data_IF_354407446678
#
_entry.id   IF_354407446678
#
_cell.length_a   1.000
_cell.length_b   1.000
_cell.length_c   1.000
_cell.angle_alpha   90.00
_cell.angle_beta   90.00
_cell.angle_gamma   90.00
#
_symmetry.space_group_name_H-M   'P 1'
#
loop_
_entity.id
_entity.type
_entity.pdbx_description
1 polymer ?
#
# COMPACT_ATOMS: atom_id res chain seq x y z
N UNK A 1 -13.27 23.45 -9.50
CA UNK A 1 -14.46 24.26 -9.65
C UNK A 1 -14.03 25.40 -9.08
N UNK A 2 -14.87 26.64 -9.21
CA UNK A 2 -14.89 27.73 -8.98
C UNK A 2 -15.28 28.62 -7.59
N UNK A 3 -15.08 27.88 -6.33
CA UNK A 3 -15.62 28.45 -5.24
C UNK A 3 -17.24 28.81 -4.92
N UNK A 4 -18.32 28.55 -5.22
CA UNK A 4 -19.34 29.16 -5.34
C UNK A 4 -20.56 28.42 -4.60
N UNK A 5 -19.94 27.12 -4.31
CA UNK A 5 -21.18 26.64 -3.07
C UNK A 5 -19.83 26.05 -1.90
N UNK A 6 -20.51 26.80 -0.81
CA UNK A 6 -19.94 25.90 0.60
C UNK A 6 -20.94 25.89 1.57
N UNK A 7 -20.24 24.54 2.18
CA UNK A 7 -21.26 23.83 3.38
C UNK A 7 -20.11 24.60 4.79
N UNK A 8 -21.20 24.39 5.70
CA UNK A 8 -20.48 24.77 6.79
C UNK A 8 -20.62 23.16 7.70
N UNK A 9 -19.45 22.91 8.37
CA UNK A 9 -19.21 21.62 9.57
C UNK A 9 -20.48 22.23 10.55
N UNK A 10 -21.23 20.70 10.69
CA UNK A 10 -21.95 20.89 12.10
C UNK A 10 -21.09 21.16 13.56
N UNK A 11 -21.98 22.36 14.12
CA UNK A 11 -20.95 22.82 15.11
C UNK A 11 -21.44 21.91 16.43
N UNK A 12 -22.37 20.98 16.39
CA UNK A 12 -22.82 19.64 17.07
C UNK A 12 -21.36 18.88 17.12
N UNK A 13 -20.35 18.57 15.89
CA UNK A 13 -20.03 17.42 15.62
C UNK A 13 -18.37 18.11 15.88
N UNK A 14 -18.38 19.29 14.97
CA UNK A 14 -17.01 20.04 14.90
C UNK A 14 -16.54 20.69 16.14
N UNK A 15 -15.37 20.13 16.39
CA UNK A 15 -14.81 21.50 17.45
C UNK A 15 -14.65 22.55 16.61
N UNK A 16 -14.33 23.32 18.36
CA UNK A 16 -13.99 24.35 17.94
C UNK A 16 -12.69 25.13 17.07
N UNK A 17 -12.80 25.52 16.47
CA UNK A 17 -11.36 26.36 15.63
C UNK A 17 -10.29 26.54 17.07
N UNK A 18 -9.14 26.39 16.81
CA UNK A 18 -8.56 26.82 17.90
C UNK A 18 -8.64 26.72 19.59
N UNK A 19 -8.66 25.06 19.89
CA UNK A 19 -9.20 24.70 21.12
C UNK A 19 -8.52 24.23 21.70
N UNK A 20 -7.11 24.87 21.42
CA UNK A 20 -6.02 24.71 22.59
C UNK A 20 -5.12 23.24 22.48
N UNK A 21 -5.58 22.42 21.24
CA UNK A 21 -4.54 21.23 21.40
C UNK A 21 -3.10 21.71 20.94
N UNK A 22 -2.24 21.73 21.86
CA UNK A 22 -0.35 22.49 21.26
C UNK A 22 -0.34 21.68 19.99
N UNK A 23 0.29 22.31 18.96
CA UNK A 23 0.95 21.93 18.10
C UNK A 23 2.41 21.39 18.47
N UNK A 24 3.07 19.95 18.12
CA UNK A 24 4.30 19.52 17.94
C UNK A 24 4.75 19.67 16.68
N UNK A 25 5.09 20.97 16.82
CA UNK A 25 6.30 21.74 15.29
C UNK A 25 7.33 20.35 14.59
N UNK A 26 7.47 19.03 15.61
CA UNK A 26 7.87 17.83 15.34
C UNK A 26 7.53 16.92 14.72
N UNK A 27 6.02 17.10 14.87
CA UNK A 27 5.08 15.68 14.54
C UNK A 27 4.54 16.18 12.74
N UNK A 28 4.15 14.89 12.77
CA UNK A 28 3.63 14.84 11.29
C UNK A 28 2.07 15.48 11.09
N UNK A 29 1.81 16.65 10.35
CA UNK A 29 0.89 17.22 10.35
C UNK A 29 -0.25 16.38 9.44
N UNK A 30 0.25 15.29 8.57
CA UNK A 30 -0.42 14.37 8.10
C UNK A 30 -0.72 13.21 8.36
N UNK A 31 -0.57 13.30 9.90
CA UNK A 31 -1.50 12.38 11.13
C UNK A 31 -2.48 12.75 11.68
N UNK A 32 -3.55 12.24 11.64
CA UNK A 32 -4.56 13.07 12.53
C UNK A 32 -4.64 12.53 14.00
N UNK A 33 -4.74 13.23 14.81
CA UNK A 33 -5.12 13.64 16.14
C UNK A 33 -5.88 12.23 16.52
N UNK A 34 -5.73 11.66 17.63
CA UNK A 34 -6.98 10.45 17.91
C UNK A 34 -8.20 11.05 18.33
N UNK A 35 -9.28 10.55 18.07
CA UNK A 35 -10.21 11.29 18.15
C UNK A 35 -11.35 11.25 19.87
N UNK A 36 -10.48 10.48 20.10
CA UNK A 36 -10.84 10.10 21.61
C UNK A 36 -10.08 11.46 22.65
N UNK A 37 -8.75 11.82 21.69
CA UNK A 37 -8.44 12.85 22.84
C UNK A 37 -8.96 14.59 23.25
N UNK A 38 -9.25 14.37 23.90
CA UNK A 38 -9.84 15.87 24.54
C UNK A 38 -9.13 16.57 25.32
N UNK A 39 -8.90 17.92 25.58
CA UNK A 39 -8.22 18.83 26.11
C UNK A 39 -7.81 18.24 27.71
N UNK A 40 -8.28 17.19 28.52
CA UNK A 40 -8.41 17.19 29.89
C UNK A 40 -6.57 15.94 29.72
N UNK A 41 -6.59 15.10 28.63
CA UNK A 41 -5.52 14.39 28.66
C UNK A 41 -4.05 15.34 28.59
N UNK A 42 -4.61 16.50 28.44
CA UNK A 42 -2.94 17.31 27.35
C UNK A 42 -2.94 18.31 29.28
N UNK A 43 -3.84 17.85 30.19
CA UNK A 43 -3.89 18.57 31.36
C UNK A 43 -2.50 18.21 32.29
N UNK A 44 -1.88 19.01 32.84
CA UNK A 44 -0.10 18.90 33.51
C UNK A 44 0.63 17.97 32.60
N UNK A 45 0.14 17.74 31.17
CA UNK A 45 1.18 16.83 30.18
C UNK A 45 2.56 17.00 30.15
N UNK A 46 3.70 16.77 30.51
CA UNK A 46 4.70 17.39 29.90
C UNK A 46 5.26 16.63 28.69
N UNK A 47 6.35 17.08 27.95
CA UNK A 47 6.67 17.15 26.66
C UNK A 47 6.54 15.39 26.39
N UNK A 48 7.09 14.53 27.01
CA UNK A 48 7.18 13.17 26.67
C UNK A 48 5.83 12.73 26.83
N UNK A 49 5.17 13.18 27.71
CA UNK A 49 3.32 12.54 27.65
C UNK A 49 2.93 13.27 26.15
N UNK A 50 3.18 14.36 25.99
CA UNK A 50 2.50 15.00 24.56
C UNK A 50 2.99 14.23 23.38
N UNK A 51 4.38 13.52 23.24
CA UNK A 51 4.51 12.57 22.10
C UNK A 51 3.94 11.28 22.35
N UNK A 52 3.51 11.06 23.21
CA UNK A 52 3.13 9.37 23.14
C UNK A 52 1.46 9.49 23.27
N UNK A 53 1.03 10.83 23.61
CA UNK A 53 -0.64 11.26 23.28
C UNK A 53 -0.77 11.53 21.51
N UNK A 54 0.11 12.32 20.84
CA UNK A 54 0.26 12.42 19.93
C UNK A 54 0.63 11.34 18.67
N UNK A 55 1.34 10.19 19.33
CA UNK A 55 1.48 8.66 18.41
C UNK A 55 1.81 9.43 17.20
N UNK A 56 3.17 10.39 16.85
CA UNK A 56 3.50 10.96 16.01
C UNK A 56 2.98 12.27 15.16
N UNK A 57 1.35 12.79 15.54
CA UNK A 57 0.67 13.80 14.97
C UNK A 57 1.66 14.90 15.70
N UNK A 58 1.68 15.88 14.77
CA UNK A 58 1.54 17.66 14.99
C UNK A 58 0.67 18.37 15.68
N UNK A 59 -0.28 17.31 16.54
CA UNK A 59 -1.44 17.94 17.52
C UNK A 59 -2.52 18.67 16.09
N UNK A 60 -3.07 19.45 17.19
CA UNK A 60 -4.34 20.35 16.44
C UNK A 60 -5.42 20.39 16.78
N UNK A 61 -6.18 20.64 15.87
CA UNK A 61 -8.20 19.80 16.05
C UNK A 61 -8.57 18.86 14.93
N UNK A 62 -8.68 18.43 15.04
CA UNK A 62 -9.45 17.19 13.46
C UNK A 62 -10.67 17.66 13.40
N UNK A 63 -10.77 17.80 11.87
CA UNK A 63 -12.15 18.39 11.12
C UNK A 63 -12.67 16.75 9.95
N UNK A 64 -14.03 16.49 10.40
CA UNK A 64 -14.15 15.60 8.83
C UNK A 64 -15.36 16.32 7.98
N UNK A 65 -14.68 16.19 6.57
CA UNK A 65 -16.11 16.46 5.59
C UNK A 65 -17.04 15.72 6.28
N UNK A 66 -17.40 14.61 6.80
CA UNK A 66 -18.92 14.03 6.86
C UNK A 66 -19.53 14.64 8.18
N UNK A 67 -18.78 15.78 8.52
CA UNK A 67 -19.54 16.92 9.64
C UNK A 67 -20.95 17.93 8.50
N UNK A 68 -20.64 17.86 7.33
CA UNK A 68 -20.68 18.72 6.36
C UNK A 68 -22.05 18.81 6.39
N UNK A 69 -22.92 19.98 6.47
CA UNK A 69 -24.26 20.12 6.66
C UNK A 69 -25.17 21.58 5.43
N UNK A 70 -25.70 20.99 5.01
CA UNK A 70 -26.44 21.85 3.86
C UNK A 70 -27.30 23.59 4.55
N UNK A 71 -27.78 24.39 3.77
CA UNK A 71 -28.52 25.78 4.26
C UNK A 71 -29.05 25.17 5.33
N UNK A 72 -30.02 24.31 4.84
CA UNK A 72 -31.26 23.90 5.82
C UNK A 72 -30.48 23.15 6.92
N UNK A 73 -29.13 22.46 7.22
CA UNK A 73 -28.76 21.89 8.48
C UNK A 73 -28.98 20.52 8.20
N UNK A 74 -28.92 19.93 7.17
CA UNK A 74 -29.39 18.81 6.25
C UNK A 74 -27.69 17.86 6.04
N UNK A 75 -27.40 16.65 6.79
CA UNK A 75 -26.00 16.16 6.39
C UNK A 75 -25.86 15.92 5.22
N UNK A 76 -24.70 16.32 4.69
CA UNK A 76 -24.05 16.42 3.05
C UNK A 76 -23.07 15.19 3.15
N UNK A 77 -23.21 14.43 2.57
CA UNK A 77 -21.37 13.36 2.31
C UNK A 77 -21.23 14.20 1.13
N UNK A 78 -19.69 14.64 1.37
CA UNK A 78 -18.76 15.37 0.87
C UNK A 78 -17.55 13.97 0.75
N UNK A 79 -17.28 13.90 -0.82
CA UNK A 79 -15.85 13.24 -1.23
C UNK A 79 -14.75 13.89 -1.38
N UNK A 80 -14.41 15.25 -1.21
CA UNK A 80 -13.45 15.93 -1.26
C UNK A 80 -13.60 17.43 -0.72
N UNK A 81 -12.70 17.95 -0.46
CA UNK A 81 -12.53 19.84 -0.21
C UNK A 81 -11.27 20.41 -1.72
N UNK A 82 -11.94 21.34 -2.06
CA UNK A 82 -10.67 22.13 -3.01
C UNK A 82 -10.34 23.21 -2.25
N UNK A 83 -10.95 23.73 -1.36
CA UNK A 83 -11.00 24.95 -0.48
C UNK A 83 -11.77 25.08 0.98
N UNK A 84 -10.92 25.38 2.25
CA UNK A 84 -11.63 25.66 3.27
C UNK A 84 -11.64 26.63 3.88
N UNK A 85 -12.88 27.38 4.51
CA UNK A 85 -12.83 28.82 4.59
C UNK A 85 -13.18 28.99 6.21
N UNK A 86 -12.01 29.43 7.11
CA UNK A 86 -11.97 29.33 8.42
C UNK A 86 -12.94 31.46 8.43
N UNK A 87 -14.05 31.21 8.97
CA UNK A 87 -14.11 32.69 9.76
C UNK A 87 -14.19 32.30 10.82
N UNK A 88 -13.22 33.42 11.68
CA UNK A 88 -12.98 34.19 12.61
C UNK A 88 -14.18 35.02 13.25
N UNK A 89 -15.38 34.62 13.97
CA UNK A 89 -16.64 35.41 14.25
C UNK A 89 -16.11 36.56 15.78
N UNK A 90 -15.55 36.22 15.74
CA UNK A 90 -14.78 37.18 17.36
C UNK A 90 -13.51 36.74 17.62
N UNK A 91 -12.65 37.96 18.22
CA UNK A 91 -11.68 37.51 18.93
C UNK A 91 -10.23 37.46 18.04
N UNK A 92 -9.45 36.62 17.95
CA UNK A 92 -8.44 35.85 16.96
C UNK A 92 -7.96 34.44 17.06
N UNK A 93 -7.55 33.57 15.82
CA UNK A 93 -7.21 32.50 16.04
C UNK A 93 -6.40 32.24 15.40
N UNK A 94 -5.32 31.50 16.13
CA UNK A 94 -3.88 31.64 15.67
C UNK A 94 -3.82 30.09 15.09
N UNK A 95 -3.38 30.51 13.43
CA UNK A 95 -3.03 29.07 12.89
C UNK A 95 -2.03 29.14 12.00
N UNK A 96 -1.26 28.00 12.76
CA UNK A 96 0.35 27.30 11.77
C UNK A 96 0.57 26.98 10.84
N UNK A 97 -0.95 26.06 10.59
CA UNK A 97 -0.88 25.28 9.53
C UNK A 97 -2.66 24.47 9.44
N UNK A 98 -2.30 24.14 7.94
CA UNK A 98 -4.05 23.11 7.84
C UNK A 98 -3.29 21.69 6.88
N UNK A 99 -3.65 20.98 6.91
CA UNK A 99 -3.62 19.40 6.57
C UNK A 99 -4.28 18.57 6.08
N UNK A 100 -4.66 17.99 5.02
CA UNK A 100 -5.87 17.10 4.65
C UNK A 100 -4.86 15.53 5.46
N UNK A 101 -5.89 15.10 6.44
CA UNK A 101 -5.58 14.04 7.19
C UNK A 101 -6.53 12.63 7.02
N UNK A 102 -5.83 11.74 6.79
CA UNK A 102 -6.90 10.65 6.39
C UNK A 102 -7.27 9.45 7.73
N UNK A 103 -8.10 9.29 8.05
CA UNK A 103 -7.57 8.41 8.81
C UNK A 103 -7.12 7.66 9.27
N UNK A 104 -6.30 6.85 9.61
CA UNK A 104 -5.23 6.12 10.27
C UNK A 104 -6.30 4.73 10.59
N UNK A 105 -7.06 4.22 9.73
CA UNK A 105 -7.69 2.52 10.06
C UNK A 105 -6.67 1.57 10.72
N UNK A 106 -6.80 0.76 11.29
CA UNK A 106 -5.87 -0.26 11.64
C UNK A 106 -5.14 -1.37 10.48
N UNK A 107 -6.46 -1.60 9.17
CA UNK A 107 -6.21 -2.26 8.22
C UNK A 107 -4.90 -1.72 7.45
N UNK A 108 -4.15 -0.15 7.34
CA UNK A 108 -3.49 0.51 6.40
C UNK A 108 -2.10 0.47 7.26
N UNK A 109 -1.80 -0.02 8.42
CA UNK A 109 -0.50 0.58 9.23
C UNK A 109 0.68 -0.77 8.78
N UNK A 110 0.65 -1.37 8.23
CA UNK A 110 1.21 -2.13 7.87
C UNK A 110 0.64 -3.56 7.51
N UNK A 111 1.03 -4.27 6.51
CA UNK A 111 0.62 -5.73 5.96
C UNK A 111 1.51 -7.04 5.65
N UNK A 112 1.28 -8.34 6.34
CA UNK A 112 2.77 -9.06 5.56
C UNK A 112 1.62 -10.57 5.75
N UNK A 113 1.66 -11.19 4.41
CA UNK A 113 1.14 -12.41 4.75
C UNK A 113 2.20 -13.88 3.57
N UNK A 114 1.97 -14.85 4.42
CA UNK A 114 3.17 -15.59 3.71
C UNK A 114 2.40 -16.91 3.64
N UNK A 115 0.95 -16.92 3.28
CA UNK A 115 -0.25 -17.97 3.91
C UNK A 115 0.28 -19.26 4.45
N UNK A 116 0.84 -19.02 5.32
CA UNK A 116 1.03 -20.73 6.61
C UNK A 116 -0.34 -20.34 7.40
N UNK A 117 -1.41 -19.90 6.98
CA UNK A 117 -2.51 -20.30 7.27
C UNK A 117 -3.82 -19.70 6.37
N UNK A 118 -4.80 -20.39 6.21
CA UNK A 118 -5.72 -19.67 5.16
C UNK A 118 -5.74 -18.07 5.37
N UNK A 119 -5.98 -17.83 4.03
CA UNK A 119 -5.88 -16.62 3.85
C UNK A 119 -7.13 -15.77 3.89
N UNK A 120 -8.19 -16.53 3.62
CA UNK A 120 -9.39 -15.89 3.81
C UNK A 120 -9.79 -15.71 5.47
N UNK A 121 -9.46 -16.35 5.85
CA UNK A 121 -9.33 -16.37 7.46
C UNK A 121 -8.65 -14.99 8.16
N UNK A 122 -7.87 -14.58 7.47
CA UNK A 122 -7.19 -13.26 7.41
C UNK A 122 -7.44 -12.42 7.17
N UNK A 123 -8.91 -12.05 6.53
CA UNK A 123 -10.00 -10.78 5.87
C UNK A 123 -8.90 -11.02 4.53
N UNK A 124 -8.41 -11.92 3.55
CA UNK A 124 -8.21 -11.88 2.58
C UNK A 124 -9.73 -12.42 1.55
N UNK A 125 -10.09 -11.87 0.64
CA UNK A 125 -11.45 -12.11 -0.18
C UNK A 125 -11.11 -12.34 -1.89
N UNK A 126 -12.42 -13.19 -2.23
CA UNK A 126 -12.46 -13.61 -3.35
C UNK A 126 -13.52 -12.64 -3.82
N UNK A 127 -13.27 -12.06 -5.61
CA UNK A 127 -14.40 -11.85 -6.37
C UNK A 127 -14.12 -12.66 -8.04
N UNK A 128 -15.45 -13.21 -8.41
CA UNK A 128 -14.79 -13.70 -9.98
C UNK A 128 -14.82 -15.08 -9.37
N UNK A 129 -14.54 -15.92 -10.35
CA UNK A 129 -13.94 -17.27 -10.66
C UNK A 129 -13.11 -17.83 -9.25
N UNK A 130 -13.54 -18.40 -8.03
CA UNK A 130 -13.19 -18.95 -7.46
C UNK A 130 -12.19 -19.94 -6.99
N UNK A 131 -12.23 -20.79 -8.50
CA UNK A 131 -11.29 -22.05 -9.25
C UNK A 131 -9.80 -21.33 -9.08
N UNK A 132 -9.78 -19.84 -10.01
CA UNK A 132 -8.75 -19.71 -9.99
C UNK A 132 -7.47 -19.72 -9.15
N UNK A 133 -8.34 -19.63 -7.54
CA UNK A 133 -7.05 -19.59 -6.58
C UNK A 133 -7.62 -20.59 -5.32
N UNK A 134 -6.53 -21.15 -5.19
CA UNK A 134 -6.35 -22.48 -4.18
C UNK A 134 -5.19 -22.37 -2.96
N UNK A 135 -5.52 -22.45 -2.02
CA UNK A 135 -4.79 -21.99 -0.96
C UNK A 135 -4.59 -23.54 -0.41
N UNK A 136 -3.48 -23.90 -0.49
CA UNK A 136 -2.75 -25.25 -0.27
C UNK A 136 -2.29 -25.36 1.73
N UNK A 137 -3.15 -26.05 1.99
CA UNK A 137 -2.60 -26.16 3.72
C UNK A 137 -1.50 -26.90 4.26
N UNK A 138 -1.31 -28.06 3.49
CA UNK A 138 0.19 -28.76 3.53
C UNK A 138 1.00 -28.08 2.83
N UNK A 139 1.32 -27.13 1.42
CA UNK A 139 2.72 -26.60 1.30
C UNK A 139 2.31 -25.16 1.68
N UNK A 140 1.52 -24.33 2.76
CA UNK A 140 1.24 -23.04 3.29
C UNK A 140 1.22 -21.90 1.99
N UNK A 141 0.78 -22.11 0.92
CA UNK A 141 1.36 -21.75 -0.44
C UNK A 141 -0.03 -21.26 -1.15
N UNK A 142 -0.24 -20.08 -1.80
CA UNK A 142 -1.50 -19.70 -2.47
C UNK A 142 -1.33 -20.10 -3.68
N UNK A 143 -1.66 -21.12 -4.81
CA UNK A 143 -1.53 -21.57 -5.85
C UNK A 143 -2.57 -20.75 -6.84
N UNK A 144 -2.15 -20.21 -7.88
CA UNK A 144 -2.92 -19.48 -9.00
C UNK A 144 -2.63 -20.01 -10.14
N UNK A 145 -3.92 -19.28 -10.67
CA UNK A 145 -4.41 -20.17 -11.77
C UNK A 145 -5.01 -18.44 -13.05
N UNK A 146 -3.58 -17.48 -13.75
CA UNK A 146 -4.10 -16.76 -14.63
C UNK A 146 -4.76 -17.30 -15.59
N UNK A 147 -6.02 -17.77 -16.37
CA UNK A 147 -6.99 -17.89 -17.43
C UNK A 147 -7.35 -16.94 -18.31
N UNK A 148 -6.90 -15.96 -19.25
CA UNK A 148 -7.71 -14.95 -19.91
C UNK A 148 -8.86 -15.49 -20.32
N UNK A 149 -9.06 -16.45 -20.74
CA UNK A 149 -10.52 -17.03 -21.14
C UNK A 149 -11.55 -17.04 -19.95
N UNK A 150 -11.13 -16.84 -18.71
CA UNK A 150 -12.40 -16.52 -17.34
C UNK A 150 -12.29 -15.13 -17.37
N UNK A 151 -13.69 -14.81 -16.46
CA UNK A 151 -14.17 -13.43 -16.40
C UNK A 151 -12.49 -12.69 -15.60
N UNK A 152 -12.36 -11.39 -15.13
CA UNK A 152 -12.16 -10.79 -14.52
C UNK A 152 -12.26 -11.63 -13.28
N UNK A 153 -11.19 -11.75 -12.25
CA UNK A 153 -11.31 -12.55 -10.70
C UNK A 153 -10.13 -11.73 -10.08
N UNK A 154 -10.07 -11.45 -9.00
CA UNK A 154 -9.18 -11.10 -7.72
C UNK A 154 -9.12 -11.77 -6.57
N UNK A 155 -7.80 -12.34 -6.51
CA UNK A 155 -7.88 -12.80 -4.83
C UNK A 155 -7.16 -11.77 -3.99
N UNK A 156 -7.96 -10.71 -3.37
CA UNK A 156 -7.74 -9.32 -2.79
C UNK A 156 -7.58 -8.95 -1.40
N UNK A 157 -6.83 -8.05 -0.73
CA UNK A 157 -7.08 -7.77 0.78
C UNK A 157 -7.00 -6.40 0.78
N UNK A 158 -8.26 -5.92 0.82
CA UNK A 158 -8.48 -4.35 1.19
C UNK A 158 -7.74 -4.32 2.10
N UNK A 159 -6.88 -2.64 2.22
CA UNK A 159 -6.42 -1.76 2.60
C UNK A 159 -6.63 -0.92 3.50
N UNK A 160 -8.26 -1.06 3.87
CA UNK A 160 -9.04 -0.19 4.88
C UNK A 160 -9.64 1.33 4.91
N UNK A 161 -8.57 1.33 3.43
CA UNK A 161 -8.91 2.98 2.99
C UNK A 161 -8.29 3.13 1.56
N UNK A 162 -8.26 4.37 0.94
CA UNK A 162 -7.82 4.51 -0.42
C UNK A 162 -6.63 5.20 -0.28
N UNK A 163 -5.99 4.76 -1.31
CA UNK A 163 -4.26 4.99 -1.63
C UNK A 163 -4.87 6.32 -3.20
N UNK A 164 -4.05 7.26 -3.16
CA UNK A 164 -4.15 8.04 -4.73
C UNK A 164 -2.57 8.87 -4.63
N UNK A 165 -2.52 9.37 -6.01
CA UNK A 165 -1.53 10.07 -6.31
C UNK A 165 -0.47 11.02 -5.64
N UNK A 166 -0.89 11.16 -4.64
CA UNK A 166 -0.25 12.21 -3.27
C UNK A 166 0.19 11.25 -2.13
N UNK A 167 -0.55 9.81 -2.21
CA UNK A 167 0.60 9.16 -1.24
C UNK A 167 1.84 8.10 -1.54
N UNK A 168 2.96 8.08 -0.77
CA UNK A 168 4.04 7.11 -0.67
C UNK A 168 3.74 6.00 -0.22
N UNK A 169 4.22 4.84 -1.42
CA UNK A 169 3.58 3.64 -0.43
C UNK A 169 4.42 2.40 -1.24
N UNK A 170 4.87 1.03 -0.58
CA UNK A 170 5.50 0.50 -1.29
C UNK A 170 4.54 -0.95 -1.18
N UNK A 171 4.93 -2.18 -1.68
CA UNK A 171 4.43 -3.25 -1.87
C UNK A 171 5.67 -4.33 -1.81
N UNK A 172 5.57 -5.75 -1.82
CA UNK A 172 6.57 -6.59 -2.10
C UNK A 172 5.95 -8.04 -2.26
N UNK A 173 6.19 -8.86 -3.16
CA UNK A 173 5.65 -10.05 -3.27
C UNK A 173 6.63 -11.09 -3.99
N UNK A 174 6.17 -12.26 -3.62
CA UNK A 174 7.24 -13.56 -4.81
C UNK A 174 6.20 -14.13 -5.42
N UNK A 175 6.62 -14.79 -6.49
CA UNK A 175 6.15 -15.40 -7.52
C UNK A 175 7.48 -16.10 -8.04
N UNK A 176 6.32 -17.47 -8.22
CA UNK A 176 7.07 -18.52 -8.95
C UNK A 176 6.05 -18.77 -10.28
N UNK A 177 6.48 -18.85 -11.15
CA UNK A 177 5.74 -19.39 -12.47
C UNK A 177 5.92 -20.93 -12.38
N UNK A 178 4.84 -21.74 -12.77
CA UNK A 178 5.21 -23.10 -12.92
C UNK A 178 4.63 -23.65 -14.54
N UNK A 179 3.84 -22.87 -14.49
CA UNK A 179 3.42 -22.88 -16.52
C UNK A 179 3.32 -21.68 -17.20
N UNK A 180 3.50 -21.23 -18.54
CA UNK A 180 3.18 -20.19 -18.97
C UNK A 180 2.89 -20.23 -20.45
N UNK A 181 1.93 -19.64 -20.97
CA UNK A 181 1.10 -20.43 -22.22
C UNK A 181 0.50 -18.75 -23.04
N UNK A 182 1.68 -18.09 -23.50
CA UNK A 182 0.88 -17.17 -24.43
C UNK A 182 0.60 -16.72 -25.58
N UNK A 183 -0.74 -16.51 -26.01
CA UNK A 183 -0.90 -16.99 -27.65
C UNK A 183 -1.63 -17.87 -27.87
N UNK A 184 -1.52 -18.79 -27.09
CA UNK A 184 -2.18 -20.45 -27.06
C UNK A 184 -3.63 -20.55 -27.72
N UNK A 185 -4.80 -19.65 -27.85
CA UNK A 185 -6.07 -19.53 -28.06
C UNK A 185 -5.96 -19.12 -29.71
N UNK A 186 -6.73 -20.13 -30.66
CA UNK A 186 -7.55 -20.04 -31.51
C UNK A 186 -7.72 -18.55 -32.06
N UNK A 187 -6.84 -17.90 -33.09
CA UNK A 187 -7.11 -16.52 -33.49
C UNK A 187 -6.99 -15.19 -32.45
N UNK A 188 -6.42 -16.02 -30.97
CA UNK A 188 -5.89 -14.87 -30.12
C UNK A 188 -4.04 -14.85 -30.10
N UNK A 189 -3.33 -14.54 -30.97
CA UNK A 189 -2.11 -15.22 -31.03
C UNK A 189 -1.08 -14.63 -30.18
N UNK A 190 -1.67 -13.15 -29.65
CA UNK A 190 -0.98 -12.17 -28.85
C UNK A 190 -1.12 -12.75 -27.30
N UNK A 191 0.14 -12.15 -26.65
CA UNK A 191 0.57 -12.30 -25.11
C UNK A 191 -0.30 -11.25 -24.75
N UNK A 192 -0.98 -11.76 -23.27
CA UNK A 192 -1.84 -10.91 -21.99
C UNK A 192 -1.07 -11.19 -20.85
N UNK A 193 -1.43 -10.43 -20.01
CA UNK A 193 -0.39 -10.09 -18.91
C UNK A 193 -0.96 -10.93 -17.42
N UNK A 194 -0.08 -11.38 -16.84
CA UNK A 194 0.03 -11.53 -15.39
C UNK A 194 0.28 -10.24 -14.64
N UNK A 195 -0.63 -9.93 -13.67
CA UNK A 195 -0.72 -9.31 -12.84
C UNK A 195 -0.94 -8.57 -11.81
N UNK A 196 -0.33 -8.01 -10.99
CA UNK A 196 -0.21 -8.11 -9.50
C UNK A 196 0.23 -6.49 -8.99
N UNK A 197 -0.58 -6.32 -7.58
CA UNK A 197 -0.87 -4.57 -7.45
C UNK A 197 -1.90 -4.36 -6.54
N UNK A 198 -1.74 -3.30 -6.85
CA UNK A 198 -3.18 -2.36 -6.08
C UNK A 198 -4.22 -1.86 -7.06
N UNK A 199 -5.74 -2.07 -6.55
CA UNK A 199 -6.83 -1.34 -7.69
C UNK A 199 -7.87 -0.81 -6.68
N UNK A 200 -8.41 -0.20 -6.95
CA UNK A 200 -10.10 0.23 -6.75
C UNK A 200 -11.20 -1.04 -6.72
N UNK A 201 -11.59 -2.01 -6.18
CA UNK A 201 -12.55 -2.14 -5.72
C UNK A 201 -13.85 -2.13 -6.15
N UNK A 202 -14.38 -0.84 -6.09
CA UNK A 202 -15.57 -0.55 -6.55
C UNK A 202 -15.35 -0.51 -8.21
N UNK A 203 -14.35 0.24 -8.75
CA UNK A 203 -14.16 0.45 -10.38
C UNK A 203 -14.18 -1.16 -11.02
N UNK A 204 -12.83 -1.89 -9.99
CA UNK A 204 -12.30 -3.36 -10.88
C UNK A 204 -13.27 -3.91 -10.68
N UNK A 205 -14.49 -4.25 -9.61
CA UNK A 205 -15.73 -5.36 -10.01
C UNK A 205 -17.02 -4.45 -10.85
N UNK A 206 -17.19 -3.44 -11.28
CA UNK A 206 -17.66 -3.11 -12.05
C UNK A 206 -18.16 -3.90 -13.49
N UNK A 207 -19.01 -3.70 -14.20
CA UNK A 207 -19.37 -4.44 -15.52
C UNK A 207 -18.45 -4.08 -16.45
N UNK A 208 -17.94 -2.49 -16.34
CA UNK A 208 -17.60 -1.58 -17.45
C UNK A 208 -16.11 -1.50 -17.38
N UNK A 209 -15.30 -2.67 -15.96
CA UNK A 209 -14.08 -2.86 -16.63
C UNK A 209 -13.62 -3.75 -17.07
N UNK A 210 -13.34 -3.06 -18.31
CA UNK A 210 -12.36 -4.40 -19.61
C UNK A 210 -11.17 -4.13 -19.91
N UNK A 211 -10.62 -4.85 -18.47
CA UNK A 211 -8.68 -4.85 -19.28
C UNK A 211 -8.48 -5.46 -20.81
N UNK A 212 -9.34 -6.22 -21.11
CA UNK A 212 -9.06 -6.42 -22.94
C UNK A 212 -8.90 -5.14 -23.73
N UNK A 213 -9.92 -4.32 -23.49
CA UNK A 213 -10.04 -3.18 -24.67
C UNK A 213 -8.25 -2.40 -24.60
N UNK A 214 -7.73 -2.33 -23.56
CA UNK A 214 -6.68 -1.30 -22.80
C UNK A 214 -7.23 -0.38 -22.49
N UNK A 215 -8.44 0.00 -22.64
CA UNK A 215 -8.66 1.79 -22.25
C UNK A 215 -9.84 1.94 -21.00
N UNK A 216 -10.45 0.69 -20.37
CA UNK A 216 -11.59 0.04 -19.88
C UNK A 216 -10.93 -0.26 -18.48
N UNK A 217 -10.24 -0.01 -17.93
CA UNK A 217 -9.04 -0.21 -16.72
C UNK A 217 -8.72 0.65 -15.85
N UNK A 218 -9.98 1.65 -15.15
CA UNK A 218 -9.21 2.52 -14.43
C UNK A 218 -8.40 2.23 -12.98
N UNK A 219 -8.03 3.06 -12.61
CA UNK A 219 -7.21 3.26 -11.04
C UNK A 219 -6.93 1.37 -10.47
N UNK A 220 -5.67 1.85 -11.33
CA UNK A 220 -4.55 0.49 -11.16
C UNK A 220 -3.55 0.92 -10.78
N UNK A 221 -2.43 0.70 -9.62
CA UNK A 221 -0.73 0.53 -9.61
C UNK A 221 -0.47 -0.87 -9.86
N UNK A 222 0.20 -1.35 -11.20
CA UNK A 222 0.74 -2.69 -10.62
C UNK A 222 1.69 -3.54 -11.83
N UNK A 223 2.33 -3.87 -11.39
CA UNK A 223 3.19 -5.09 -12.10
C UNK A 223 2.68 -5.43 -12.75
N UNK A 224 2.98 -5.95 -14.35
CA UNK A 224 2.70 -6.54 -15.20
C UNK A 224 3.69 -7.41 -15.54
N UNK A 225 3.20 -9.03 -16.12
CA UNK A 225 4.18 -9.40 -16.93
C UNK A 225 3.41 -10.01 -18.12
N UNK A 226 4.10 -9.71 -19.09
CA UNK A 226 3.58 -10.01 -20.52
C UNK A 226 4.81 -11.25 -21.24
N UNK A 227 4.29 -12.79 -21.17
CA UNK A 227 5.26 -13.51 -22.12
C UNK A 227 5.02 -13.22 -23.46
N UNK A 228 6.26 -13.97 -23.93
CA UNK A 228 6.86 -14.01 -25.43
C UNK A 228 5.66 -14.56 -25.90
N UNK A 229 5.55 -14.08 -26.95
CA UNK A 229 4.76 -14.49 -28.37
C UNK A 229 5.59 -13.91 -29.60
N UNK A 230 6.83 -14.03 -29.99
CA UNK A 230 8.02 -13.41 -30.82
C UNK A 230 8.12 -11.98 -30.86
N UNK A 231 7.82 -10.82 -29.85
CA UNK A 231 7.67 -9.78 -29.78
C UNK A 231 8.79 -9.29 -28.81
N UNK A 232 9.59 -10.37 -27.61
CA UNK A 232 10.17 -10.30 -26.48
C UNK A 232 9.17 -10.32 -25.09
N UNK A 233 9.13 -11.21 -24.37
CA UNK A 233 8.44 -10.88 -22.79
C UNK A 233 8.97 -9.87 -22.28
N UNK A 234 8.07 -8.89 -21.85
CA UNK A 234 8.37 -7.57 -21.08
C UNK A 234 7.31 -7.57 -19.33
N UNK A 235 8.48 -7.24 -18.48
CA UNK A 235 7.93 -6.04 -17.38
C UNK A 235 7.40 -4.92 -17.57
N UNK A 236 6.42 -4.18 -17.69
CA UNK A 236 5.90 -3.51 -17.63
C UNK A 236 4.92 -2.92 -16.51
N UNK A 237 5.52 -2.48 -16.20
CA UNK A 237 5.03 -1.75 -14.79
C UNK A 237 3.86 -0.78 -14.82
N UNK A 238 2.54 -0.31 -14.52
CA UNK A 238 1.48 0.38 -15.22
C UNK A 238 0.89 1.39 -13.89
N UNK A 239 0.57 2.64 -14.41
CA UNK A 239 -0.73 3.34 -13.45
C UNK A 239 -1.50 3.26 -14.48
N UNK A 240 -2.90 3.49 -13.59
CA UNK A 240 -4.30 3.86 -14.83
C UNK A 240 -5.08 4.75 -13.73
N UNK A 241 -5.39 5.93 -14.34
CA UNK A 241 -5.65 6.81 -13.28
C UNK A 241 -7.55 6.58 -13.44
N UNK A 242 -8.50 7.19 -12.65
CA UNK A 242 -9.96 7.27 -12.90
C UNK A 242 -10.59 7.45 -13.96
N UNK A 243 -10.20 7.74 -15.32
CA UNK A 243 -10.26 8.13 -16.56
C UNK A 243 -9.72 6.97 -17.32
N UNK A 244 -8.97 6.22 -16.68
CA UNK A 244 -7.94 5.31 -17.75
C UNK A 244 -6.97 5.71 -18.53
N UNK A 245 -6.48 6.56 -18.03
CA UNK A 245 -4.91 7.19 -18.71
C UNK A 245 -3.97 6.16 -18.34
N UNK A 246 -3.18 5.86 -19.10
CA UNK A 246 -2.17 5.09 -19.17
C UNK A 246 -0.80 5.86 -18.77
N UNK A 247 0.14 5.32 -17.67
CA UNK A 247 1.18 5.44 -17.65
C UNK A 247 2.24 4.18 -17.23
N UNK A 248 2.85 3.76 -18.33
CA UNK A 248 3.72 2.60 -18.31
C UNK A 248 5.35 2.47 -18.54
N UNK A 249 6.55 1.58 -17.98
CA UNK A 249 7.53 1.52 -18.16
C UNK A 249 7.24 -0.17 -18.88
N UNK A 250 8.53 0.37 -20.27
CA UNK A 250 8.58 -1.26 -21.18
C UNK A 250 9.88 -1.84 -21.06
N UNK A 251 10.28 -2.94 -20.36
CA UNK A 251 11.05 -3.72 -20.00
C UNK A 251 11.38 -4.59 -20.90
N UNK A 252 11.66 -5.26 -21.50
CA UNK A 252 11.95 -5.88 -22.87
C UNK A 252 13.91 -6.18 -23.45
N UNK A 253 13.97 -7.21 -23.89
CA UNK A 253 13.61 -8.56 -23.42
C UNK A 253 13.70 -8.81 -21.64
N UNK A 254 12.53 -9.44 -21.26
CA UNK A 254 12.74 -9.56 -19.61
C UNK A 254 11.84 -11.22 -19.22
N UNK A 255 11.92 -12.11 -20.24
CA UNK A 255 11.54 -13.29 -19.96
C UNK A 255 12.17 -13.70 -18.66
N UNK A 256 10.74 -14.09 -17.98
CA UNK A 256 11.18 -15.34 -16.56
C UNK A 256 10.99 -16.70 -16.86
N UNK A 257 12.10 -17.06 -16.25
CA UNK A 257 12.02 -18.57 -15.93
C UNK A 257 10.88 -19.44 -15.33
N UNK A 258 10.45 -20.68 -15.97
CA UNK A 258 9.72 -21.06 -15.26
C UNK A 258 10.53 -21.82 -14.47
N UNK A 259 9.85 -22.30 -12.87
CA UNK A 259 10.24 -22.87 -12.16
C UNK A 259 11.56 -21.77 -11.11
N UNK A 260 11.36 -20.45 -11.19
CA UNK A 260 12.61 -19.39 -10.60
C UNK A 260 11.83 -18.65 -9.75
N UNK A 261 12.13 -18.50 -8.59
CA UNK A 261 11.80 -17.69 -7.93
C UNK A 261 12.12 -16.09 -8.20
N UNK A 262 10.82 -15.44 -8.45
CA UNK A 262 11.30 -13.83 -8.51
C UNK A 262 10.42 -12.67 -6.82
N UNK A 263 11.20 -12.05 -6.49
CA UNK A 263 10.62 -11.29 -5.70
C UNK A 263 10.95 -9.75 -6.19
N UNK A 264 9.56 -9.35 -6.17
CA UNK A 264 9.48 -7.98 -6.90
C UNK A 264 8.97 -6.97 -5.77
N UNK A 265 9.93 -5.89 -5.97
CA UNK A 265 8.91 -4.28 -4.64
C UNK A 265 8.89 -3.75 -6.13
N UNK A 266 7.52 -2.57 -5.73
CA UNK A 266 7.08 -1.68 -6.21
C UNK A 266 6.72 -0.29 -4.99
N UNK A 267 7.32 0.51 -5.72
CA UNK A 267 7.37 2.01 -4.93
C UNK A 267 6.75 3.10 -5.35
N UNK A 268 5.71 3.66 -4.61
CA UNK A 268 5.27 4.36 -5.52
C UNK A 268 6.04 5.78 -4.48
N UNK A 269 6.35 7.11 -5.26
CA UNK A 269 6.72 8.54 -4.41
C UNK A 269 5.42 9.41 -4.83
N UNK A 270 4.61 9.96 -3.75
CA UNK A 270 3.46 10.88 -3.91
C UNK A 270 4.14 11.99 -4.58
N UNK A 271 4.98 12.34 -3.55
CA UNK A 271 6.47 13.58 -4.07
C UNK A 271 6.91 13.90 -5.97
N UNK A 272 7.00 13.12 -5.74
CA UNK A 272 7.75 12.79 -7.63
C UNK A 272 6.76 12.24 -8.46
N UNK A 273 5.88 11.57 -7.87
CA UNK A 273 5.04 11.04 -8.79
C UNK A 273 5.56 9.58 -9.69
N UNK A 274 6.32 8.94 -9.09
CA UNK A 274 7.46 7.82 -9.91
C UNK A 274 6.90 6.51 -9.04
N UNK A 275 6.73 6.04 -10.15
CA UNK A 275 6.57 4.35 -9.58
C UNK A 275 7.99 3.49 -9.97
N UNK A 276 8.59 2.93 -9.07
CA UNK A 276 9.94 2.48 -9.25
C UNK A 276 9.96 1.00 -9.06
N UNK A 277 10.26 -0.33 -9.38
CA UNK A 277 10.20 -1.51 -9.93
C UNK A 277 11.52 -2.64 -9.65
N UNK A 278 12.06 -2.52 -8.30
CA UNK A 278 13.19 -3.62 -8.26
C UNK A 278 12.47 -5.36 -8.63
N UNK A 279 13.54 -6.14 -8.85
CA UNK A 279 13.38 -7.29 -8.96
C UNK A 279 14.60 -8.55 -9.10
N UNK A 280 14.59 -9.22 -8.09
CA UNK A 280 15.09 -10.34 -7.59
C UNK A 280 15.45 -11.47 -8.47
N UNK A 281 15.90 -12.64 -8.96
CA UNK A 281 15.81 -13.36 -9.38
C UNK A 281 16.51 -14.39 -8.35
N UNK A 282 16.09 -15.77 -7.35
CA UNK A 282 16.52 -16.35 -6.64
C UNK A 282 17.51 -15.50 -5.88
N UNK A 283 17.17 -14.33 -5.21
CA UNK A 283 18.25 -13.22 -4.18
C UNK A 283 18.54 -12.45 -4.85
N UNK A 284 19.14 -12.82 -5.84
CA UNK A 284 19.84 -12.14 -6.79
C UNK A 284 19.68 -10.70 -7.65
N UNK A 285 20.23 -9.32 -7.53
CA UNK A 285 19.70 -8.55 -8.69
C UNK A 285 19.19 -8.66 -10.03
N UNK A 286 18.56 -8.29 -10.98
CA UNK A 286 17.95 -9.22 -11.77
C UNK A 286 18.03 -8.28 -13.00
N UNK A 287 17.09 -7.40 -13.08
CA UNK A 287 17.51 -6.43 -14.40
C UNK A 287 17.38 -5.09 -13.69
N UNK A 288 17.31 -3.94 -14.45
CA UNK A 288 16.76 -2.85 -14.28
C UNK A 288 15.59 -2.72 -15.08
N UNK A 289 14.65 -2.13 -14.22
CA UNK A 289 13.33 -2.30 -14.43
C UNK A 289 12.78 -0.73 -15.41
N UNK A 290 12.29 -0.11 -16.03
CA UNK A 290 12.07 1.19 -16.87
C UNK A 290 10.54 1.80 -15.29
N UNK A 291 11.21 2.86 -15.08
CA UNK A 291 10.42 3.69 -14.05
C UNK A 291 9.23 4.24 -14.67
N UNK A 292 7.99 4.70 -13.75
CA UNK A 292 7.12 4.89 -14.59
C UNK A 292 6.68 6.37 -13.85
N UNK A 293 6.58 7.17 -14.55
CA UNK A 293 6.25 8.70 -14.22
C UNK A 293 4.66 9.22 -14.41
N UNK A 294 4.25 9.41 -13.78
CA UNK A 294 2.56 9.92 -13.80
C UNK A 294 2.71 11.39 -14.61
N UNK A 295 2.28 11.67 -15.41
CA UNK A 295 2.64 13.31 -16.14
C UNK A 295 1.33 13.99 -15.53
N UNK A 296 2.02 15.05 -15.52
CA UNK A 296 1.08 16.24 -14.75
C UNK A 296 -0.46 16.44 -15.38
N UNK A 297 -0.71 16.29 -16.49
CA UNK A 297 -1.64 15.87 -17.07
C UNK A 297 -2.90 15.03 -17.01
N UNK A 298 -2.12 13.69 -16.52
CA UNK A 298 -2.47 13.11 -15.97
C UNK A 298 -3.54 12.85 -14.73
N UNK A 299 -5.14 12.18 -15.04
CA UNK A 299 -5.89 12.06 -13.72
C UNK A 299 -5.58 11.62 -12.67
N UNK A 300 -5.78 11.99 -11.30
CA UNK A 300 -5.57 11.12 -10.33
C UNK A 300 -6.10 9.56 -10.26
N UNK A 301 -5.56 9.29 -9.77
CA UNK A 301 -6.10 7.44 -9.27
C UNK A 301 -6.50 7.22 -7.81
N UNK A 302 -7.43 6.26 -7.16
CA UNK A 302 -7.40 6.09 -5.96
C UNK A 302 -7.30 4.21 -6.07
N UNK A 303 -6.83 3.75 -5.18
CA UNK A 303 -6.89 2.21 -5.29
C UNK A 303 -7.10 2.17 -4.03
N UNK A 304 -7.75 0.84 -3.36
CA UNK A 304 -7.97 0.36 -2.06
C UNK A 304 -7.86 -0.94 -1.53
N UNK A 305 -7.27 -1.63 -2.35
CA UNK A 305 -6.54 -3.26 -2.10
C UNK A 305 -6.10 -3.60 -2.98
N UNK A 306 -4.96 -4.46 -2.16
CA UNK A 306 -3.44 -5.19 -3.14
C UNK A 306 -4.50 -6.80 -3.60
N UNK A 307 -3.96 -6.67 -4.73
CA UNK A 307 -4.37 -7.83 -5.67
C UNK A 307 -3.90 -8.54 -6.57
N UNK A 308 -4.21 -9.91 -6.15
CA UNK A 308 -3.92 -10.98 -7.09
C UNK A 308 -4.43 -11.25 -8.09
N UNK A 309 -4.59 -10.29 -9.97
CA UNK A 309 -5.29 -9.82 -10.85
C UNK A 309 -5.33 -11.29 -12.16
N UNK A 310 -6.71 -11.89 -12.34
CA UNK A 310 -6.61 -12.23 -13.11
C UNK A 310 -8.01 -11.69 -14.19
N UNK A 311 -7.59 -11.50 -15.31
CA UNK A 311 -7.87 -10.66 -16.17
C UNK A 311 -8.44 -11.46 -17.22
N UNK A 312 -9.40 -11.17 -17.65
CA UNK A 312 -10.46 -11.39 -18.96
C UNK A 312 -9.67 -11.04 -20.10
N UNK A 313 -9.41 -11.56 -21.20
CA UNK A 313 -8.72 -10.91 -22.37
C UNK A 313 -10.05 -10.84 -23.80
N UNK A 314 -11.82 -10.83 -23.29
CA UNK A 314 -12.34 -10.81 -24.03
C UNK A 314 -12.55 -9.56 -25.10
N UNK A 315 -12.53 -9.91 -26.18
CA UNK A 315 -12.72 -8.77 -27.16
C UNK A 315 -11.45 -8.50 -27.38
N UNK A 316 -10.33 -9.16 -27.15
CA UNK A 316 -8.88 -8.90 -27.55
C UNK A 316 -8.80 -10.01 -28.83
N UNK A 317 -6.84 -9.73 -29.43
CA UNK A 317 -6.58 -11.03 -30.10
C UNK A 317 -5.41 -11.41 -28.77
N UNK A 318 -5.39 -11.24 -27.70
CA UNK A 318 -4.57 -11.59 -26.67
C UNK A 318 -4.99 -13.03 -25.95
N UNK A 319 -4.74 -14.15 -25.45
CA UNK A 319 -4.54 -14.74 -24.34
C UNK A 319 -3.11 -15.16 -23.70
N UNK A 320 -3.80 -15.75 -22.52
CA UNK A 320 -2.90 -16.05 -21.33
C UNK A 320 -3.35 -17.39 -20.72
N UNK A 321 -2.57 -18.08 -20.58
CA UNK A 321 -2.94 -19.20 -19.29
C UNK A 321 -1.36 -19.68 -18.96
N UNK A 322 -1.37 -19.43 -17.52
CA UNK A 322 -0.46 -19.70 -16.07
C UNK A 322 -0.72 -20.11 -14.88
N UNK A 323 0.00 -20.93 -14.36
CA UNK A 323 -0.12 -21.24 -13.26
C UNK A 323 1.02 -21.16 -12.29
N UNK A 324 1.08 -20.89 -10.92
CA UNK A 324 2.36 -20.34 -10.26
C UNK A 324 1.61 -20.00 -8.81
N UNK A 325 2.76 -19.73 -7.96
CA UNK A 325 3.26 -19.57 -6.43
C UNK A 325 3.02 -18.09 -6.23
N UNK A 326 2.13 -17.27 -5.42
CA UNK A 326 2.32 -16.00 -4.68
C UNK A 326 2.67 -16.64 -3.05
N UNK A 327 3.68 -16.18 -3.12
CA UNK A 327 3.74 -16.09 -1.33
C UNK A 327 4.98 -14.37 -0.60
N UNK A 328 5.08 -14.33 0.54
CA UNK A 328 5.91 -13.21 0.98
C UNK A 328 5.28 -12.35 0.64
N UNK A 329 4.10 -11.87 0.46
CA UNK A 329 3.18 -10.41 0.32
C UNK A 329 3.69 -9.22 1.27
N UNK A 330 4.27 -8.31 1.39
CA UNK A 330 4.42 -7.24 2.52
C UNK A 330 3.62 -5.72 1.64
N UNK A 331 3.36 -5.16 2.45
CA UNK A 331 2.77 -3.41 2.12
C UNK A 331 2.99 -2.44 3.71
N UNK A 332 3.22 -1.83 2.78
CA UNK A 332 3.53 -0.35 3.80
C UNK A 332 3.26 0.86 2.91
N UNK A 333 2.84 2.18 4.05
CA UNK A 333 2.80 3.32 3.25
C UNK A 333 3.38 4.15 4.28
N UNK A 334 3.89 5.25 3.75
CA UNK A 334 4.69 6.45 4.27
C UNK A 334 4.38 6.99 6.02
N UNK A 335 3.26 6.39 6.36
CA UNK A 335 2.97 6.83 7.60
C UNK A 335 2.88 4.84 8.61
N UNK A 336 3.25 4.12 7.94
CA UNK A 336 3.11 2.34 8.46
C UNK A 336 4.09 2.77 9.47
N UNK A 337 4.00 2.10 10.37
CA UNK A 337 4.80 1.68 12.03
C UNK A 337 4.83 0.06 11.45
N UNK A 338 6.15 -0.48 11.24
CA UNK A 338 6.85 -1.12 10.76
C UNK A 338 7.20 -2.50 11.53
N UNK A 339 6.68 -3.68 11.32
CA UNK A 339 6.32 -4.53 13.03
C UNK A 339 7.10 -5.66 12.28
N UNK A 340 7.68 -6.67 13.08
CA UNK A 340 8.53 -7.59 13.04
C UNK A 340 7.86 -8.97 12.86
N UNK A 341 8.42 -9.80 11.91
CA UNK A 341 7.61 -10.68 11.61
C UNK A 341 8.85 -12.09 11.65
N UNK A 342 8.65 -13.13 11.79
CA UNK A 342 9.52 -14.44 11.42
C UNK A 342 10.51 -13.85 12.81
N UNK A 343 10.12 -13.21 14.14
CA UNK A 343 11.22 -13.66 14.89
C UNK A 343 11.40 -15.02 15.79
N UNK A 344 12.61 -15.18 16.00
CA UNK A 344 12.91 -16.38 16.42
C UNK A 344 14.13 -16.12 17.10
N UNK A 345 14.84 -17.50 17.97
CA UNK A 345 16.02 -17.60 18.40
C UNK A 345 16.58 -19.08 17.57
N UNK A 346 17.62 -18.14 17.00
CA UNK A 346 18.66 -19.33 16.59
C UNK A 346 20.06 -19.73 17.17
N UNK A 347 20.20 -20.94 17.47
CA UNK A 347 21.79 -20.94 17.95
C UNK A 347 21.59 -20.22 19.34
N UNK A 348 21.11 -19.62 19.92
CA UNK A 348 21.01 -18.92 21.26
C UNK A 348 21.15 -16.79 21.09
N UNK A 349 20.68 -17.01 19.27
CA UNK A 349 20.50 -15.43 19.30
C UNK A 349 19.14 -15.23 18.16
N UNK A 350 19.01 -14.32 18.74
CA UNK A 350 17.19 -13.43 18.57
C UNK A 350 18.02 -13.31 17.15
N UNK A 351 16.59 -12.96 15.89
CA UNK A 351 16.61 -12.93 14.64
C UNK A 351 15.11 -12.75 14.16
N UNK A 352 15.01 -11.84 13.37
CA UNK A 352 13.67 -10.97 13.07
C UNK A 352 13.99 -10.17 11.57
N UNK A 353 12.71 -10.55 10.66
CA UNK A 353 12.68 -9.41 9.94
C UNK A 353 11.65 -8.34 10.09
N UNK A 354 11.57 -7.55 8.91
CA UNK A 354 10.74 -6.32 8.70
C UNK A 354 10.50 -5.65 7.44
N UNK A 355 9.25 -5.70 7.38
CA UNK A 355 9.42 -5.04 6.29
C UNK A 355 8.93 -3.52 6.21
N UNK A 356 10.00 -2.45 5.52
CA UNK A 356 9.55 -0.76 5.96
C UNK A 356 9.75 0.00 4.60
N UNK A 357 9.18 0.77 4.64
CA UNK A 357 9.46 2.06 3.96
C UNK A 357 10.21 3.17 4.19
N UNK A 358 11.04 3.50 2.91
CA UNK A 358 11.96 5.10 3.64
C UNK A 358 13.23 4.33 3.61
N UNK A 359 14.22 5.46 3.68
CA UNK A 359 15.39 5.12 4.30
C UNK A 359 15.66 5.31 5.73
N UNK A 360 16.72 5.22 6.78
CA UNK A 360 17.09 5.74 7.95
C UNK A 360 17.02 4.90 8.78
N UNK A 361 15.96 3.57 8.89
CA UNK A 361 16.35 2.70 9.62
C UNK A 361 17.24 1.92 10.35
N UNK A 362 17.35 2.05 11.54
CA UNK A 362 18.09 1.62 12.29
C UNK A 362 17.51 0.49 13.64
N UNK A 363 18.26 -0.25 14.30
CA UNK A 363 17.89 -1.33 15.67
C UNK A 363 18.37 -0.55 16.88
N UNK A 364 18.06 -0.69 17.91
CA UNK A 364 17.82 -0.12 19.03
C UNK A 364 17.68 -1.86 19.96
N UNK A 365 18.33 -2.08 20.57
CA UNK A 365 18.02 -3.14 22.04
C UNK A 365 18.10 -2.20 23.27
N UNK A 366 17.23 -2.66 24.25
CA UNK A 366 17.25 -2.76 25.47
C UNK A 366 17.03 -4.15 26.75
N UNK A 367 18.03 -3.74 27.67
CA UNK A 367 17.19 -5.21 28.84
C UNK A 367 16.57 -4.56 29.53
N UNK A 368 15.85 -3.21 29.72
CA UNK A 368 14.91 -2.66 31.44
C UNK A 368 14.34 -1.41 30.89
N UNK A 369 13.76 -1.43 29.16
CA UNK A 369 13.53 -0.26 28.67
C UNK A 369 14.11 1.11 28.79
N UNK A 370 15.36 1.07 29.80
CA UNK A 370 15.51 2.58 29.97
C UNK A 370 16.71 2.71 29.05
N UNK A 371 17.74 1.73 28.75
CA UNK A 371 18.97 2.43 28.28
C UNK A 371 18.71 1.42 26.85
N UNK A 372 18.69 2.45 25.90
CA UNK A 372 18.62 1.72 23.88
C UNK A 372 19.99 1.97 23.93
N UNK A 373 20.32 1.03 23.40
CA UNK A 373 21.64 0.72 22.35
C UNK A 373 21.70 0.41 20.91
N UNK A 374 21.92 1.21 19.89
CA UNK A 374 21.77 0.78 18.61
C UNK A 374 23.23 -0.59 18.47
N UNK A 375 21.86 -1.37 17.68
CA UNK A 375 22.33 -2.77 17.05
C UNK A 375 23.25 -2.05 15.46
N UNK A 376 24.82 -1.66 15.42
CA UNK A 376 25.24 -1.09 14.16
C UNK A 376 25.43 -2.39 13.58
N UNK A 377 25.17 -2.49 12.10
CA UNK A 377 25.34 -3.87 11.41
C UNK A 377 24.94 -5.13 11.61
N UNK A 378 23.62 -5.06 12.40
CA UNK A 378 23.12 -6.02 12.18
C UNK A 378 22.05 -6.37 11.21
N UNK A 379 21.57 -4.71 11.33
CA UNK A 379 20.68 -5.01 9.56
C UNK A 379 21.17 -5.02 8.15
N UNK A 380 20.40 -5.56 7.74
CA UNK A 380 20.84 -6.25 6.46
C UNK A 380 19.66 -6.20 5.41
N UNK A 381 19.46 -5.15 4.19
CA UNK A 381 18.56 -5.24 3.51
C UNK A 381 19.00 -7.02 2.51
N UNK A 382 17.99 -7.65 3.05
CA UNK A 382 17.73 -8.74 1.88
C UNK A 382 16.50 -9.02 1.39
N UNK A 383 16.39 -9.96 0.20
CA UNK A 383 15.46 -9.33 -0.39
C UNK A 383 14.06 -8.73 -0.41
N UNK A 384 14.49 -7.20 -0.47
CA UNK A 384 13.70 -6.38 0.27
C UNK A 384 13.09 -6.04 1.03
N UNK A 385 13.71 -6.62 2.28
CA UNK A 385 13.35 -7.28 3.71
C UNK A 385 14.87 -6.20 4.63
N UNK A 386 14.19 -5.78 5.86
CA UNK A 386 14.79 -5.85 6.74
C UNK A 386 15.57 -6.85 7.05
N UNK A 387 16.56 -7.52 7.64
CA UNK A 387 16.83 -8.69 8.27
C UNK A 387 17.61 -8.09 9.46
N UNK A 388 17.11 -8.53 10.52
CA UNK A 388 17.98 -8.40 11.83
C UNK A 388 18.55 -9.61 12.46
N UNK A 389 19.56 -9.39 13.05
CA UNK A 389 20.61 -10.62 13.32
C UNK A 389 21.25 -9.96 14.72
N UNK A 390 21.03 -10.19 16.02
CA UNK A 390 21.48 -9.81 17.23
C UNK A 390 22.74 -10.84 17.60
N UNK A 391 23.87 -10.23 17.18
CA UNK A 391 25.53 -11.38 17.09
C UNK A 391 25.93 -11.43 19.29
N UNK A 392 24.66 -10.99 19.92
CA UNK A 392 24.85 -11.03 20.95
C UNK A 392 24.02 -12.44 20.92
N UNK A 393 24.46 -13.57 22.34
CA UNK A 393 23.31 -14.25 22.65
C UNK A 393 22.28 -13.62 23.64
N UNK A 394 20.80 -14.00 23.90
CA UNK A 394 20.48 -13.95 24.36
C UNK A 394 20.44 -14.42 25.77
N UNK A 395 20.55 -13.33 26.63
CA UNK A 395 20.52 -14.05 28.23
C UNK A 395 19.60 -12.81 29.03
N UNK A 396 18.60 -13.24 29.30
CA UNK A 396 17.78 -12.91 30.31
C UNK A 396 16.87 -11.64 29.36
N UNK A 397 16.14 -10.89 29.74
CA UNK A 397 15.16 -9.90 29.03
C UNK A 397 16.10 -9.20 28.21
N UNK A 398 15.63 -9.19 26.90
CA UNK A 398 15.94 -8.22 25.38
C UNK A 398 14.65 -7.68 25.00
N UNK A 399 15.06 -6.64 24.70
CA UNK A 399 13.58 -5.76 23.94
C UNK A 399 14.54 -4.92 22.74
N UNK A 400 13.95 -4.77 22.04
CA UNK A 400 14.01 -4.65 20.37
C UNK A 400 13.02 -3.28 19.87
N UNK A 401 13.67 -2.62 19.56
CA UNK A 401 13.03 -1.38 18.68
C UNK A 401 13.22 -0.98 17.44
N UNK A 402 12.46 -0.91 16.13
CA UNK A 402 13.16 0.06 14.87
C UNK A 402 13.16 1.51 15.24
N UNK A 403 13.72 2.17 15.03
CA UNK A 403 13.78 3.36 14.72
C UNK A 403 14.10 4.20 13.83
N UNK A 404 13.85 5.56 13.13
CA UNK A 404 14.09 5.82 11.73
C UNK A 404 14.87 6.76 12.45
#
# INVERSE_FOLDING_TARGET
>A
MDGSTWFVLDPELAPKLDSYYPTDGSGDFGVPMKPELAADHFAEAGLVKLSELYAGSAGGAGFDLDWAVDAEGEPVALGQAQFVRLEVISGRAEIDGLSDVRPRTTPLDWHYETFATDPLAKGWEIHGDHSLFSWDAETEALRVTWDSEKPNSYFRRPLGQALTEVDSFAFTFQITLNEVKAGHLDGQPYTFEIALGLLNSETAMSTTFNRGTGTDSPNLVEWDYFPDTGFGATISPAIASDKSQFAAGFTFPAEMEVGKRYTIRMEFDGVKRLLKTDMLEDGEKWKTIAEVVMKDAMSSFSVDAFSISNYGAKGSESSLFAVGLIDEIAMAVQWSEPRWTRSKNVHGHWSTKAFVFGDGWSVERAEDFRQWKALDGALKSDHFFLHLFDADPVKGNRFYRLVR
#
